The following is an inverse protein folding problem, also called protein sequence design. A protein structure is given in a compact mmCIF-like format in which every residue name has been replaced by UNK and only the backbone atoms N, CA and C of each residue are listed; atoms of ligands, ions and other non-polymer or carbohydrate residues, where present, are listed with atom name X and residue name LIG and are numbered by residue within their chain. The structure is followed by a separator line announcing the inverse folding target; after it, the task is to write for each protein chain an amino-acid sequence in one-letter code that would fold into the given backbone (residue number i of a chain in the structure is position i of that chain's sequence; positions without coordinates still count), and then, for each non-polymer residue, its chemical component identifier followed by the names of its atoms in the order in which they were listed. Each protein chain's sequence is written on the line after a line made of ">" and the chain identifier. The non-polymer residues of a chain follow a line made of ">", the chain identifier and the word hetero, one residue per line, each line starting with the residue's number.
data_IF_785415975714
#
_entry.id   IF_785415975714
#
_cell.length_a   1.000
_cell.length_b   1.000
_cell.length_c   1.000
_cell.angle_alpha   90.00
_cell.angle_beta   90.00
_cell.angle_gamma   90.00
#
_symmetry.space_group_name_H-M   'P 1'
#
loop_
_entity.id
_entity.type
_entity.pdbx_description
1 polymer ?
#
# COMPACT_ATOMS: atom_id res chain seq x y z
N UNK A 1 -12.09 -14.20 -11.82
CA UNK A 1 -10.87 -13.92 -12.01
C UNK A 1 -10.03 -13.34 -10.80
N UNK A 2 -8.90 -13.62 -11.16
CA UNK A 2 -8.11 -13.49 -10.14
C UNK A 2 -7.63 -11.88 -9.82
N UNK A 3 -7.95 -11.76 -8.66
CA UNK A 3 -7.65 -9.89 -8.60
C UNK A 3 -5.99 -10.20 -7.78
N UNK A 4 -4.92 -9.02 -8.49
CA UNK A 4 -3.79 -8.65 -7.82
C UNK A 4 -4.49 -7.58 -6.90
N UNK A 5 -3.47 -7.43 -5.82
CA UNK A 5 -3.59 -6.21 -4.53
C UNK A 5 -2.23 -5.97 -4.66
N UNK A 6 -1.72 -5.00 -4.81
CA UNK A 6 -0.55 -4.32 -3.37
C UNK A 6 -0.41 -3.76 -2.18
N UNK A 7 -0.04 -4.21 -1.42
CA UNK A 7 -0.05 -3.31 -0.18
C UNK A 7 1.02 -3.17 0.33
N UNK A 8 1.15 -1.34 0.45
CA UNK A 8 2.35 -0.70 1.15
C UNK A 8 2.16 -0.25 2.56
N UNK A 9 1.16 -0.38 2.89
CA UNK A 9 0.78 0.33 4.22
C UNK A 9 0.05 -0.58 5.39
N UNK A 10 -0.76 -0.30 5.99
CA UNK A 10 -1.01 -1.27 7.10
C UNK A 10 -1.20 -2.89 6.48
N UNK A 11 -2.11 -2.93 5.45
CA UNK A 11 -2.22 -4.41 4.69
C UNK A 11 -0.75 -5.31 5.02
N UNK A 12 0.45 -4.71 4.69
CA UNK A 12 1.51 -5.79 5.13
C UNK A 12 1.52 -6.23 6.23
N UNK A 13 0.77 -5.64 7.27
CA UNK A 13 0.74 -6.63 8.09
C UNK A 13 -0.57 -8.24 7.80
N UNK A 14 -0.24 -9.26 7.55
CA UNK A 14 -0.86 -10.39 7.64
C UNK A 14 -1.69 -11.31 8.03
N UNK A 15 -2.01 -10.55 9.40
CA UNK A 15 -3.04 -11.08 10.60
C UNK A 15 -3.96 -9.68 10.06
N UNK A 16 -3.90 -8.45 10.04
CA UNK A 16 -4.55 -8.09 10.04
C UNK A 16 -5.40 -7.68 8.29
N UNK A 17 -4.32 -7.83 7.36
CA UNK A 17 -4.83 -8.84 5.51
C UNK A 17 -5.22 -9.60 5.63
N UNK A 18 -5.65 -10.60 6.48
CA UNK A 18 -6.42 -11.81 6.91
C UNK A 18 -7.84 -11.52 7.60
N UNK A 19 -7.93 -10.76 8.54
CA UNK A 19 -9.21 -10.37 8.82
C UNK A 19 -10.20 -9.02 7.88
N UNK A 20 -9.43 -8.55 7.26
CA UNK A 20 -10.06 -7.85 6.17
C UNK A 20 -10.33 -8.58 4.64
N UNK A 21 -9.72 -9.23 4.44
CA UNK A 21 -9.91 -10.24 3.18
C UNK A 21 -9.51 -11.69 3.43
N UNK A 22 -10.01 -12.52 4.31
CA UNK A 22 -9.85 -14.03 4.68
C UNK A 22 -9.18 -14.68 3.78
N UNK A 23 -9.92 -14.96 2.51
CA UNK A 23 -8.78 -15.68 1.57
C UNK A 23 -8.24 -15.25 0.61
N UNK A 24 -7.44 -13.46 0.95
CA UNK A 24 -5.85 -13.68 0.65
C UNK A 24 -5.22 -14.49 0.54
N UNK A 25 -4.33 -14.57 -0.12
CA UNK A 25 -3.11 -15.44 -0.54
C UNK A 25 -1.87 -14.37 -1.39
N UNK A 26 -0.97 -14.63 -0.19
CA UNK A 26 0.69 -13.95 -0.65
C UNK A 26 1.03 -14.47 -2.08
N UNK A 27 1.18 -13.53 -3.08
CA UNK A 27 2.10 -13.94 -4.19
C UNK A 27 3.86 -13.82 -4.08
N UNK A 28 3.75 -12.44 -3.76
CA UNK A 28 5.42 -12.34 -3.57
C UNK A 28 5.53 -10.56 -3.04
N UNK A 29 6.83 -10.73 -2.51
CA UNK A 29 7.28 -8.79 -2.23
C UNK A 29 7.40 -8.17 -3.81
N UNK A 30 7.51 -7.53 -3.49
CA UNK A 30 7.74 -6.56 -5.05
C UNK A 30 7.80 -4.59 -4.70
N UNK A 31 7.84 -4.23 -5.87
CA UNK A 31 8.28 -2.40 -5.61
C UNK A 31 7.27 -2.08 -6.90
N UNK A 32 6.64 -0.54 -6.56
CA UNK A 32 6.36 0.09 -7.11
C UNK A 32 7.07 0.89 -7.26
N UNK A 33 7.70 1.07 -9.06
CA UNK A 33 8.37 1.93 -9.27
C UNK A 33 8.14 3.76 -10.07
N UNK A 34 8.59 4.89 -9.71
CA UNK A 34 8.19 5.89 -10.02
C UNK A 34 7.54 6.47 -9.13
N UNK A 35 7.81 5.53 -7.48
CA UNK A 35 6.79 6.31 -6.57
C UNK A 35 7.42 6.39 -5.02
N UNK A 36 7.31 7.17 -4.61
CA UNK A 36 7.97 7.54 -3.22
C UNK A 36 6.70 7.29 -2.09
N UNK A 37 6.63 6.64 -0.94
CA UNK A 37 5.90 6.47 0.55
C UNK A 37 5.45 7.41 0.87
N UNK A 38 4.47 8.22 1.27
CA UNK A 38 3.92 9.34 1.89
C UNK A 38 3.30 8.75 2.91
N UNK A 39 2.86 10.52 3.94
CA UNK A 39 1.63 9.94 4.98
C UNK A 39 1.14 11.38 4.82
N UNK A 40 0.01 11.64 4.27
CA UNK A 40 -0.49 13.02 3.37
C UNK A 40 -2.40 12.65 3.68
N UNK A 41 -2.71 11.93 4.44
CA UNK A 41 -4.18 11.81 4.88
C UNK A 41 -4.25 11.52 6.61
N UNK A 42 -5.01 11.97 7.53
CA UNK A 42 -5.03 11.69 8.73
C UNK A 42 -5.94 10.47 8.66
N UNK A 43 -5.89 9.62 9.74
CA UNK A 43 -6.84 8.35 9.89
C UNK A 43 -7.50 8.76 11.17
N UNK A 44 -8.69 8.67 11.81
CA UNK A 44 -9.35 8.84 12.76
C UNK A 44 -8.73 7.52 13.41
N UNK A 45 -9.05 6.48 12.84
CA UNK A 45 -8.34 4.72 13.33
C UNK A 45 -7.40 4.41 13.91
N UNK A 46 -6.41 4.80 13.35
CA UNK A 46 -4.70 5.21 13.64
C UNK A 46 -4.63 6.30 14.42
N UNK A 47 -5.14 7.59 14.84
CA UNK A 47 -5.08 8.57 15.26
C UNK A 47 -3.70 9.51 14.58
N UNK A 48 -3.51 9.01 13.30
CA UNK A 48 -2.16 9.84 13.06
C UNK A 48 -2.56 9.40 11.29
N UNK A 49 -1.37 10.15 10.79
CA UNK A 49 -0.88 9.60 9.13
C UNK A 49 -1.15 8.78 8.84
N UNK A 50 -1.56 8.13 7.62
CA UNK A 50 -1.74 7.00 7.01
C UNK A 50 -0.73 6.63 5.33
N UNK A 51 -0.73 5.61 5.04
CA UNK A 51 0.41 5.37 4.18
C UNK A 51 -0.64 6.17 3.07
N UNK A 52 0.60 6.95 2.24
CA UNK A 52 -0.14 6.83 0.44
C UNK A 52 1.27 6.71 -0.48
N UNK A 53 1.31 7.14 -1.70
CA UNK A 53 2.18 7.10 -2.47
C UNK A 53 1.91 7.94 -3.48
N UNK A 54 2.94 9.02 -3.81
CA UNK A 54 2.97 10.13 -4.90
C UNK A 54 4.19 9.79 -5.79
N UNK A 55 4.00 10.42 -7.20
CA UNK A 55 5.02 10.40 -7.93
C UNK A 55 6.45 10.67 -7.39
N UNK A 56 7.39 9.71 -7.86
CA UNK A 56 9.10 10.23 -7.21
C UNK A 56 9.77 9.56 -8.31
N UNK A 57 10.47 10.61 -9.34
CA UNK A 57 11.06 9.78 -9.67
C UNK A 57 12.22 9.70 -9.87
N UNK A 58 12.91 8.09 -9.89
CA UNK A 58 14.12 7.42 -9.16
C UNK A 58 13.82 6.82 -8.01
N UNK A 59 12.03 6.78 -7.54
CA UNK A 59 12.27 6.26 -6.26
C UNK A 59 11.06 4.87 -6.51
N UNK A 60 11.31 4.09 -5.70
CA UNK A 60 10.11 2.80 -5.37
C UNK A 60 9.85 2.74 -4.52
N UNK A 61 8.54 2.07 -4.16
CA UNK A 61 7.61 1.61 -3.08
C UNK A 61 7.94 0.35 -2.91
N UNK A 62 8.60 -0.58 -2.14
CA UNK A 62 8.67 -1.83 -1.79
C UNK A 62 7.12 -2.48 -0.52
N UNK A 63 6.44 -3.72 -1.00
CA UNK A 63 5.26 -3.69 -0.67
C UNK A 63 5.09 -5.65 -0.64
N UNK A 64 4.11 -5.94 -0.58
CA UNK A 64 3.43 -7.49 -0.97
C UNK A 64 2.63 -7.17 -2.17
N UNK A 65 2.32 -8.06 -2.84
CA UNK A 65 1.45 -8.32 -3.53
C UNK A 65 0.77 -10.00 -3.40
N UNK A 66 -1.01 -9.74 -2.84
CA UNK A 66 -1.66 -10.20 -3.06
C UNK A 66 -2.90 -10.85 -3.67
N UNK A 67 -3.06 -11.95 -3.90
CA UNK A 67 -4.46 -12.45 -4.94
C UNK A 67 -5.42 -11.99 -3.67
N UNK A 68 -6.71 -11.97 -4.16
CA UNK A 68 -7.95 -11.49 -3.57
C UNK A 68 -8.96 -12.24 -5.01
N UNK A 69 -10.30 -12.70 -4.16
CA UNK A 69 -11.04 -12.73 -4.18
C UNK A 69 -12.01 -11.55 -4.61
N UNK A 70 -13.21 -11.47 -5.57
CA UNK A 70 -13.89 -9.82 -6.00
C UNK A 70 -14.43 -10.06 -4.21
N UNK A 71 -15.24 -11.06 -3.70
CA UNK A 71 -15.27 -10.53 -2.30
C UNK A 71 -14.16 -9.93 -1.26
N UNK A 72 -13.18 -10.14 -1.50
CA UNK A 72 -12.28 -9.72 -0.59
C UNK A 72 -11.96 -8.41 -1.34
N UNK A 73 -11.97 -8.12 -2.34
CA UNK A 73 -11.33 -7.15 -3.15
C UNK A 73 -12.85 -5.70 -2.95
N UNK A 74 -14.18 -6.00 -2.83
CA UNK A 74 -15.17 -5.43 -2.27
C UNK A 74 -14.85 -4.91 -0.70
N UNK A 75 -15.18 -5.97 0.16
CA UNK A 75 -14.36 -5.98 1.79
C UNK A 75 -13.33 -4.64 1.71
N UNK A 76 -12.38 -5.05 1.00
CA UNK A 76 -11.03 -3.80 0.88
C UNK A 76 -11.49 -2.46 0.67
N UNK A 77 -12.42 -2.57 -0.28
CA UNK A 77 -13.11 -0.96 -0.78
C UNK A 77 -14.01 -0.48 0.52
N UNK A 78 -14.89 -1.13 0.90
CA UNK A 78 -15.32 -0.96 1.56
C UNK A 78 -14.53 -0.53 3.09
N UNK A 79 -12.75 -1.00 3.14
CA UNK A 79 -11.74 -0.36 4.45
C UNK A 79 -11.67 0.15 4.14
N UNK A 80 -10.80 0.79 2.71
CA UNK A 80 -10.52 2.15 2.17
C UNK A 80 -11.60 2.90 1.36
N UNK A 81 -12.44 3.08 1.98
CA UNK A 81 -13.47 4.20 2.09
C UNK A 81 -13.88 4.52 0.68
N UNK A 82 -13.68 3.54 -0.04
CA UNK A 82 -13.78 3.71 -2.00
C UNK A 82 -15.51 3.51 -2.17
N UNK A 83 -15.90 4.46 -1.71
CA UNK A 83 -17.54 4.65 -2.34
C UNK A 83 -18.09 5.51 -3.30
N UNK A 84 -18.96 4.74 -4.05
CA UNK A 84 -19.82 5.29 -5.42
C UNK A 84 -20.37 6.16 -5.13
N UNK A 85 -20.79 6.71 -4.00
CA UNK A 85 -21.71 8.15 -3.88
C UNK A 85 -21.29 8.98 -2.70
N UNK A 86 -20.45 8.79 -2.40
CA UNK A 86 -19.72 9.90 -1.31
C UNK A 86 -18.13 10.01 -1.72
N UNK A 87 -17.75 11.07 -1.65
CA UNK A 87 -16.06 11.56 -1.49
C UNK A 87 -15.13 10.24 -1.06
N UNK A 88 -14.99 9.46 -2.00
CA UNK A 88 -13.88 8.22 -1.45
C UNK A 88 -12.67 8.64 -0.94
N UNK A 89 -12.04 7.86 0.25
CA UNK A 89 -10.71 8.84 0.72
C UNK A 89 -9.80 8.16 -0.18
N UNK A 90 -9.71 6.70 -0.96
CA UNK A 90 -8.65 5.94 -2.14
C UNK A 90 -9.55 5.87 -2.95
N UNK A 91 -8.51 6.36 -4.01
CA UNK A 91 -9.35 5.59 -5.66
C UNK A 91 -7.89 4.39 -5.99
N UNK A 92 -8.20 3.40 -7.00
CA UNK A 92 -7.45 2.81 -7.20
C UNK A 92 -7.14 2.76 -8.86
N UNK A 93 -5.87 1.96 -9.07
CA UNK A 93 -5.42 2.23 -10.36
C UNK A 93 -4.83 1.03 -10.53
N UNK A 94 -4.56 0.27 -12.21
CA UNK A 94 -3.86 -0.69 -12.23
C UNK A 94 -2.51 -0.27 -12.53
N UNK A 95 -1.07 -0.99 -12.04
CA UNK A 95 0.11 -0.88 -11.70
C UNK A 95 0.90 -2.44 -12.32
N UNK A 96 1.97 -1.96 -12.67
CA UNK A 96 3.22 -2.65 -12.74
C UNK A 96 3.99 -2.93 -11.12
N UNK A 97 4.12 -4.32 -11.16
CA UNK A 97 4.58 -4.43 -10.09
C UNK A 97 6.17 -5.26 -10.54
N UNK A 98 7.13 -4.59 -10.21
CA UNK A 98 8.69 -5.33 -10.29
C UNK A 98 8.60 -6.49 -8.89
N UNK A 99 8.90 -7.74 -9.28
CA UNK A 99 9.39 -8.76 -8.70
C UNK A 99 10.35 -9.87 -8.98
N UNK A 100 10.95 -10.42 -7.81
CA UNK A 100 12.04 -11.63 -7.82
C UNK A 100 12.27 -12.37 -8.98
N UNK A 101 10.75 -12.43 -9.06
CA UNK A 101 10.36 -13.05 -10.35
C UNK A 101 10.01 -13.19 -11.91
N UNK A 102 10.12 -11.62 -11.50
CA UNK A 102 9.57 -11.01 -13.25
C UNK A 102 8.72 -9.93 -12.27
N UNK A 103 8.22 -9.20 -13.74
CA UNK A 103 6.65 -8.39 -13.60
C UNK A 103 5.56 -8.55 -12.81
N UNK A 104 4.80 -8.10 -12.55
CA UNK A 104 3.50 -8.82 -12.71
C UNK A 104 2.23 -7.41 -12.98
N UNK A 105 1.83 -7.26 -13.65
CA UNK A 105 0.53 -6.74 -14.73
C UNK A 105 -0.48 -6.49 -13.53
N UNK A 106 -1.33 -5.49 -14.32
CA UNK A 106 -2.61 -5.43 -14.16
C UNK A 106 -2.68 -5.51 -11.97
N UNK A 107 -2.21 -5.15 -11.51
CA UNK A 107 -1.82 -5.29 -9.40
C UNK A 107 -2.60 -4.02 -9.41
N UNK A 108 -4.20 -3.88 -8.34
CA UNK A 108 -4.38 -2.51 -8.13
C UNK A 108 -3.97 -2.05 -6.99
N UNK A 109 -3.51 -0.77 -6.88
CA UNK A 109 -2.97 0.14 -6.02
C UNK A 109 -3.92 1.20 -5.66
N UNK A 110 -3.97 1.34 -4.45
CA UNK A 110 -4.89 2.54 -4.08
C UNK A 110 -4.04 3.71 -3.47
N UNK A 111 -4.53 5.00 -3.68
CA UNK A 111 -4.11 5.90 -2.95
C UNK A 111 -5.48 6.90 -2.74
N UNK A 112 -4.40 7.85 -1.87
CA UNK A 112 -5.31 8.99 -1.30
C UNK A 112 -5.88 10.13 -2.69
N UNK A 113 -7.56 9.85 -2.91
CA UNK A 113 -7.97 10.71 -3.10
C UNK A 113 -7.44 12.33 -3.13
N UNK A 114 -7.49 12.81 -1.91
CA UNK A 114 -7.56 14.38 -1.22
C UNK A 114 -6.42 14.13 -0.16
N UNK A 115 -4.99 14.78 -1.18
CA UNK A 115 -4.07 14.82 -0.35
C UNK A 115 -3.51 15.86 0.73
N UNK A 116 -3.73 15.46 2.02
CA UNK A 116 -3.54 16.85 2.78
C UNK A 116 -1.87 16.87 3.19
N UNK A 117 -1.51 17.95 3.47
CA UNK A 117 -0.07 17.69 3.72
C UNK A 117 0.60 16.80 4.80
N UNK A 118 1.48 16.70 5.07
CA UNK A 118 2.28 15.87 5.82
C UNK A 118 1.60 16.05 6.57
N UNK A 119 1.04 14.77 7.23
CA UNK A 119 0.57 14.52 8.71
C UNK A 119 1.56 13.22 9.36
N UNK A 120 1.60 13.28 10.61
CA UNK A 120 2.84 12.23 11.75
C UNK A 120 1.87 11.18 11.44
N UNK A 121 2.53 9.83 10.80
CA UNK A 121 2.21 8.66 11.02
C UNK A 121 2.23 8.37 12.76
N UNK A 122 0.81 7.45 13.49
CA UNK A 122 1.53 6.84 14.85
C UNK A 122 2.82 6.09 14.89
N UNK A 123 3.54 6.23 15.99
CA UNK A 123 4.44 4.77 16.30
C UNK A 123 4.02 3.74 16.01
N UNK A 124 2.78 3.06 16.34
CA UNK A 124 2.12 1.66 16.22
C UNK A 124 1.93 1.63 14.48
N UNK A 125 1.62 2.92 13.56
CA UNK A 125 1.14 1.84 12.35
C UNK A 125 2.91 2.35 11.56
N UNK A 126 3.61 3.20 12.03
CA UNK A 126 4.64 2.82 11.63
C UNK A 126 5.61 2.12 11.39
N UNK A 127 5.34 1.11 12.97
CA UNK A 127 5.83 -0.03 13.06
C UNK A 127 5.87 -1.38 12.10
N UNK A 128 4.35 -0.97 11.79
CA UNK A 128 3.90 -2.29 10.89
C UNK A 128 4.60 -2.33 9.49
N UNK A 129 4.58 -1.20 9.34
CA UNK A 129 5.75 -0.67 7.63
C UNK A 129 7.01 -1.43 7.80
N UNK A 130 7.98 -0.78 9.08
CA UNK A 130 9.05 -1.09 9.91
C UNK A 130 8.94 -2.85 9.93
N UNK A 131 8.41 -3.15 10.35
CA UNK A 131 8.40 -4.91 10.36
C UNK A 131 8.50 -5.47 9.62
N UNK A 132 7.31 -5.27 8.30
CA UNK A 132 7.39 -6.18 7.27
C UNK A 132 8.80 -5.82 6.05
N UNK A 133 9.05 -4.41 6.49
CA UNK A 133 9.97 -4.20 5.82
C UNK A 133 11.66 -5.03 6.28
N UNK A 134 11.56 -5.10 7.32
CA UNK A 134 12.58 -6.68 8.01
C UNK A 134 12.44 -7.87 7.66
N UNK A 135 10.86 -8.20 8.18
CA UNK A 135 10.44 -9.43 7.89
C UNK A 135 10.68 -10.11 6.17
N UNK A 136 10.35 -8.87 5.61
CA UNK A 136 10.63 -9.28 3.85
C UNK A 136 11.50 -8.94 3.26
N UNK A 137 12.66 -8.55 4.07
CA UNK A 137 14.03 -8.07 3.50
C UNK A 137 13.72 -6.90 2.29
N UNK A 138 13.07 -5.93 2.49
CA UNK A 138 12.81 -4.80 1.40
C UNK A 138 14.10 -4.04 1.57
N UNK A 139 14.80 -3.53 0.62
CA UNK A 139 16.04 -3.09 0.27
C UNK A 139 15.85 -1.62 0.69
N UNK A 140 17.09 -1.54 1.66
CA UNK A 140 16.89 -0.15 2.65
C UNK A 140 17.12 0.88 1.58
N UNK A 141 15.92 2.04 1.81
CA UNK A 141 16.26 2.93 0.93
C UNK A 141 17.62 3.68 1.24
N UNK A 142 18.41 3.43 0.31
CA UNK A 142 20.00 4.00 0.17
C UNK A 142 19.57 5.60 -0.22
N UNK A 143 19.36 5.92 0.95
CA UNK A 143 19.68 7.42 0.52
C UNK A 143 20.71 7.75 -0.45
N UNK A 144 21.00 7.81 -1.28
CA UNK A 144 21.74 8.30 -2.37
C UNK A 144 20.78 9.54 -3.60
N UNK A 145 21.10 10.81 -3.03
CA UNK A 145 20.58 12.16 -3.05
C UNK A 145 18.82 12.25 -3.17
N UNK A 146 18.37 12.49 -1.53
CA UNK A 146 17.42 13.13 -1.10
C UNK A 146 17.17 13.69 -0.53
N UNK A 147 18.40 15.25 0.09
CA UNK A 147 18.44 16.44 0.19
C UNK A 147 18.79 17.74 -0.19
N UNK A 148 19.17 17.45 -1.78
CA UNK A 148 19.95 18.44 -2.21
C UNK A 148 18.79 19.13 -3.35
#
# INVERSE_FOLDING_TARGET
>A
MQIKYFAYGSNLDLAQMKIRCPSSELISKGSLSGYRLTFNRYSSGWGGGVADVIQGKGSEVWGLVFELSNSDLKRLDSYEGCYNDQTSLYERWKAVINTPKGQISDVWVYTVVEKQKFVQPTLEYLQIIKDAAVRWNFPKITEVEAWQ
#
